data_IF_644917454010
#
_entry.id   IF_644917454010
#
_cell.length_a   1.000
_cell.length_b   1.000
_cell.length_c   1.000
_cell.angle_alpha   90.00
_cell.angle_beta   90.00
_cell.angle_gamma   90.00
#
_symmetry.space_group_name_H-M   'P 1'
#
loop_
_entity.id
_entity.type
_entity.pdbx_description
1 polymer ?
#
# COMPACT_ATOMS: atom_id res chain seq x y z
N UNK A 1 -49.16 1.87 -0.82
CA UNK A 1 -48.50 0.83 -0.83
C UNK A 1 -46.97 0.68 -1.64
N UNK A 2 -47.05 1.95 -2.52
CA UNK A 2 -45.91 1.63 -3.05
C UNK A 2 -44.62 2.11 -2.61
N UNK A 3 -44.50 3.01 -1.73
CA UNK A 3 -43.49 3.59 -1.00
C UNK A 3 -42.33 2.60 -0.22
N UNK A 4 -42.94 1.50 0.76
CA UNK A 4 -42.05 0.94 1.10
C UNK A 4 -40.79 0.24 0.16
N UNK A 5 -41.52 -0.45 -1.20
CA UNK A 5 -40.59 -0.82 -1.93
C UNK A 5 -39.71 -0.81 -2.42
N UNK A 6 -40.27 0.95 -3.31
CA UNK A 6 -39.05 1.82 -3.65
C UNK A 6 -38.03 2.16 -2.98
N UNK A 7 -38.49 2.25 -1.55
CA UNK A 7 -37.52 2.06 -0.23
C UNK A 7 -36.07 1.53 -0.21
N UNK A 8 -36.70 -0.10 -0.26
CA UNK A 8 -36.32 -1.59 -0.34
C UNK A 8 -35.14 -1.87 -1.28
N UNK A 9 -35.91 -1.08 -2.97
CA UNK A 9 -35.07 -1.34 -3.93
C UNK A 9 -33.69 -0.93 -3.75
N UNK A 10 -33.92 1.05 -3.84
CA UNK A 10 -32.74 2.06 -3.80
C UNK A 10 -31.84 1.62 -2.33
N UNK A 11 -32.34 1.30 -1.32
CA UNK A 11 -31.00 0.62 -0.38
C UNK A 11 -30.73 -0.40 -1.23
N UNK A 12 -31.38 -1.47 -1.67
CA UNK A 12 -30.45 -2.85 -2.06
C UNK A 12 -29.61 -1.88 -3.34
N UNK A 13 -29.89 -0.96 -4.07
CA UNK A 13 -28.99 -0.72 -5.08
C UNK A 13 -27.62 -0.11 -4.40
N UNK A 14 -28.15 0.61 -3.17
CA UNK A 14 -26.86 1.03 -2.58
C UNK A 14 -25.90 0.19 -2.05
N UNK A 15 -26.22 -0.86 -1.64
CA UNK A 15 -25.26 -1.70 -1.03
C UNK A 15 -25.09 -2.43 -1.97
N UNK A 16 -25.08 -2.84 -3.36
CA UNK A 16 -24.57 -3.59 -4.54
C UNK A 16 -23.09 -2.86 -4.99
N UNK A 17 -23.47 -1.16 -4.82
CA UNK A 17 -22.76 -0.29 -5.79
C UNK A 17 -21.31 -0.26 -4.23
N UNK A 18 -21.37 -0.24 -3.33
CA UNK A 18 -20.51 -0.48 -2.07
C UNK A 18 -19.95 -1.72 -2.07
N UNK A 19 -20.23 -2.61 -2.37
CA UNK A 19 -19.40 -3.72 -2.39
C UNK A 19 -18.28 -4.30 -3.29
N UNK A 20 -18.26 -3.00 -3.92
CA UNK A 20 -16.81 -3.70 -5.12
C UNK A 20 -15.44 -2.81 -5.19
N UNK A 21 -15.76 -2.49 -3.63
CA UNK A 21 -13.95 -2.29 -3.13
C UNK A 21 -13.23 -3.07 -2.96
N UNK A 22 -12.41 -3.80 -4.25
CA UNK A 22 -11.51 -4.98 -4.58
C UNK A 22 -9.96 -4.07 -3.90
N UNK A 23 -9.48 -4.35 -2.98
CA UNK A 23 -8.22 -4.23 -2.82
C UNK A 23 -6.71 -4.75 -3.99
N UNK A 24 -6.59 -4.13 -5.14
CA UNK A 24 -5.89 -4.73 -5.58
C UNK A 24 -4.05 -4.63 -4.76
N UNK A 25 -3.12 -5.57 -5.35
CA UNK A 25 -2.10 -5.65 -4.86
C UNK A 25 -1.28 -4.86 -5.61
N UNK A 26 -0.68 -3.82 -4.70
CA UNK A 26 0.36 -2.69 -5.62
C UNK A 26 1.80 -3.34 -5.21
N UNK A 27 1.64 -3.92 -6.11
CA UNK A 27 3.16 -4.65 -6.14
C UNK A 27 4.18 -3.49 -6.38
N UNK A 28 5.16 -3.51 -5.25
CA UNK A 28 5.71 -2.18 -5.22
C UNK A 28 6.89 -2.34 -6.63
N UNK A 29 6.90 -1.45 -7.58
CA UNK A 29 8.04 -1.93 -8.42
C UNK A 29 8.76 -1.19 -7.71
N UNK A 30 10.37 -1.88 -6.77
CA UNK A 30 11.17 -1.59 -6.95
C UNK A 30 12.00 -1.45 -7.85
N UNK A 31 12.39 -0.15 -7.74
CA UNK A 31 13.37 0.67 -9.38
C UNK A 31 14.99 0.45 -8.26
N UNK A 32 15.68 -0.47 -8.66
CA UNK A 32 17.04 -0.11 -8.12
C UNK A 32 17.57 0.69 -9.23
N UNK A 33 18.37 1.77 -8.87
CA UNK A 33 19.72 2.44 -9.49
C UNK A 33 19.99 1.47 -10.48
N UNK A 34 20.71 2.43 -11.55
CA UNK A 34 21.54 1.75 -12.63
C UNK A 34 22.54 1.29 -11.69
N UNK A 35 23.44 -0.24 -11.85
CA UNK A 35 24.75 -0.74 -11.56
C UNK A 35 24.26 -0.92 -9.99
N UNK A 36 23.72 -0.90 -9.22
CA UNK A 36 23.09 -1.28 -7.89
C UNK A 36 21.98 -2.71 -8.32
N UNK A 37 22.15 -3.71 -7.85
CA UNK A 37 21.68 -5.22 -7.76
C UNK A 37 20.22 -4.64 -6.82
N UNK A 38 19.32 -4.98 -6.95
CA UNK A 38 18.13 -5.16 -6.31
C UNK A 38 18.25 -6.48 -5.30
N UNK A 39 18.55 -6.01 -3.71
CA UNK A 39 18.50 -7.26 -2.72
C UNK A 39 17.29 -7.11 -2.24
N UNK A 40 16.39 -8.13 -2.08
CA UNK A 40 14.53 -8.21 -1.77
C UNK A 40 15.24 -8.34 0.03
N UNK A 41 13.96 -7.66 0.58
CA UNK A 41 13.95 -7.26 2.01
C UNK A 41 14.68 -8.85 2.86
N UNK A 42 14.93 -8.42 3.87
CA UNK A 42 15.51 -9.66 4.66
C UNK A 42 14.58 -9.97 5.85
N UNK A 43 13.79 -8.46 6.24
CA UNK A 43 13.19 -8.16 7.45
C UNK A 43 11.73 -8.16 7.13
N UNK A 44 10.54 -8.13 8.06
CA UNK A 44 9.37 -7.83 7.72
C UNK A 44 9.44 -5.77 7.66
N UNK A 45 8.14 -5.50 6.87
CA UNK A 45 8.01 -4.48 7.24
C UNK A 45 7.89 -3.62 8.71
N UNK A 46 8.02 -2.64 8.82
CA UNK A 46 7.67 -2.13 10.18
C UNK A 46 6.30 -1.14 10.34
N UNK A 47 5.65 -0.98 9.23
CA UNK A 47 4.64 -0.89 8.99
C UNK A 47 3.91 -0.30 8.04
N UNK A 48 2.82 0.39 8.04
CA UNK A 48 1.83 1.34 6.92
C UNK A 48 3.52 2.21 6.50
N UNK A 49 2.90 2.67 5.26
CA UNK A 49 3.98 3.36 4.87
C UNK A 49 5.48 3.40 4.69
N UNK A 50 6.08 2.35 4.80
CA UNK A 50 7.35 1.97 4.46
C UNK A 50 7.70 1.53 3.33
N UNK A 51 8.64 1.56 2.68
CA UNK A 51 8.79 1.21 1.30
C UNK A 51 10.24 0.73 1.76
N UNK A 52 10.72 -0.47 0.62
CA UNK A 52 11.98 -0.86 0.67
C UNK A 52 12.59 0.05 -0.56
N UNK A 53 13.60 0.81 -0.39
CA UNK A 53 14.15 2.00 -0.64
C UNK A 53 15.77 1.52 -0.59
N UNK A 54 16.60 2.10 -1.84
CA UNK A 54 18.20 2.20 -1.52
C UNK A 54 18.82 3.51 -1.12
N UNK A 55 18.94 3.07 0.30
CA UNK A 55 20.34 3.90 0.41
C UNK A 55 21.72 4.26 0.18
N UNK A 56 22.51 5.33 -0.49
CA UNK A 56 23.28 5.35 -1.32
C UNK A 56 24.83 4.81 -0.06
N UNK A 57 24.37 5.15 0.87
CA UNK A 57 25.69 4.54 2.41
C UNK A 57 25.45 3.36 2.54
N UNK A 58 24.11 3.13 3.11
CA UNK A 58 23.61 1.60 3.95
C UNK A 58 22.94 0.49 2.88
N UNK A 59 23.24 0.95 1.79
CA UNK A 59 22.14 -0.55 0.69
C UNK A 59 20.66 -0.31 1.28
N UNK A 60 19.91 -1.45 1.12
CA UNK A 60 18.65 -1.65 0.82
C UNK A 60 18.30 -1.91 2.36
N UNK A 61 16.99 -1.01 2.48
CA UNK A 61 16.02 -1.09 3.82
C UNK A 61 15.14 -0.39 3.80
N UNK A 62 14.30 -0.17 4.64
CA UNK A 62 13.04 0.46 4.86
C UNK A 62 13.14 2.11 4.91
N UNK A 63 12.56 2.74 4.59
CA UNK A 63 12.25 4.33 4.24
C UNK A 63 10.49 4.62 4.04
N UNK A 64 10.38 5.40 5.63
CA UNK A 64 9.06 6.02 5.61
C UNK A 64 9.26 7.35 4.59
N UNK A 65 8.44 8.03 4.08
CA UNK A 65 8.22 9.86 3.60
C UNK A 65 8.45 10.66 4.46
N UNK A 66 7.97 10.57 5.76
CA UNK A 66 8.09 11.41 7.14
C UNK A 66 8.64 11.22 8.17
N UNK A 67 9.31 9.76 8.50
CA UNK A 67 9.69 9.68 9.84
C UNK A 67 11.58 9.29 8.91
N UNK A 68 11.70 9.15 8.20
CA UNK A 68 13.09 8.57 7.12
C UNK A 68 13.19 7.27 7.54
N UNK A 69 14.75 7.02 7.65
CA UNK A 69 14.89 5.43 7.49
C UNK A 69 14.80 4.71 8.61
N UNK A 70 14.37 3.90 8.52
CA UNK A 70 14.12 2.45 9.65
C UNK A 70 15.63 2.05 10.30
N UNK A 71 15.84 1.51 11.60
CA UNK A 71 17.24 1.47 12.12
C UNK A 71 18.23 2.62 12.42
N UNK A 72 17.69 3.85 12.05
CA UNK A 72 18.24 4.80 12.39
C UNK A 72 18.97 5.26 11.43
N UNK A 73 19.27 4.83 10.08
CA UNK A 73 20.11 5.45 8.75
C UNK A 73 19.72 6.85 8.94
N UNK A 74 21.17 7.46 8.70
CA UNK A 74 21.10 8.94 8.30
C UNK A 74 21.74 9.33 7.58
#
# INVERSE_FOLDING_TARGET
MRSPLLLALSAAALAATLTGCVVAPAQPVYAAPPGVAYVAPTYVSPGVGFVWAYHPRFGWGWRHPQSGWHRGWR
#
